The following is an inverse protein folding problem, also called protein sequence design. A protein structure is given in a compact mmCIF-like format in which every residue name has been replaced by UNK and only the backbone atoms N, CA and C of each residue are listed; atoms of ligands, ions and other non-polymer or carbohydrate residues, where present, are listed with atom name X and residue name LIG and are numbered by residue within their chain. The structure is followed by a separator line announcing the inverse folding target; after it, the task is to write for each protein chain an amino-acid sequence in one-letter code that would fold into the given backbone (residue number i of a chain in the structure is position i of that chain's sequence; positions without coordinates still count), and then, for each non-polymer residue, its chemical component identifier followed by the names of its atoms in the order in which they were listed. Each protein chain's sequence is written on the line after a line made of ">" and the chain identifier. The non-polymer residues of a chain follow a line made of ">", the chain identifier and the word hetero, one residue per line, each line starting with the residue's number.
data_IF_434238706645
#
_entry.id   IF_434238706645
#
_cell.length_a   1.000
_cell.length_b   1.000
_cell.length_c   1.000
_cell.angle_alpha   90.00
_cell.angle_beta   90.00
_cell.angle_gamma   90.00
#
_symmetry.space_group_name_H-M   'P 1'
#
loop_
_entity.id
_entity.type
_entity.pdbx_description
1 polymer ?
#
# COMPACT_ATOMS: atom_id res chain seq x y z
N UNK A 1 -46.75 -7.60 28.20
CA UNK A 1 -45.08 -7.16 28.08
C UNK A 1 -44.38 -7.60 27.22
N UNK A 2 -44.00 -8.66 25.70
CA UNK A 2 -43.22 -8.78 25.10
C UNK A 2 -41.55 -8.14 25.31
N UNK A 3 -40.62 -9.10 25.85
CA UNK A 3 -39.69 -8.54 26.26
C UNK A 3 -38.66 -9.22 24.55
N UNK A 4 -38.73 -8.04 23.43
CA UNK A 4 -37.83 -8.63 22.45
C UNK A 4 -36.01 -8.00 22.86
N UNK A 5 -35.34 -8.83 22.37
CA UNK A 5 -33.73 -8.53 22.60
C UNK A 5 -33.36 -7.97 21.41
N UNK A 6 -33.03 -7.23 21.99
CA UNK A 6 -31.98 -5.60 21.24
C UNK A 6 -30.68 -6.83 20.34
N UNK A 7 -30.17 -6.42 19.62
CA UNK A 7 -28.79 -6.90 18.98
C UNK A 7 -28.10 -6.41 19.38
N UNK A 8 -27.05 -6.79 19.66
CA UNK A 8 -25.56 -5.79 20.02
C UNK A 8 -24.84 -5.64 18.92
N UNK A 9 -24.40 -4.15 18.53
CA UNK A 9 -24.06 -3.76 17.91
C UNK A 9 -22.60 -3.96 18.15
N UNK A 10 -22.14 -4.21 17.09
CA UNK A 10 -20.75 -4.80 17.29
C UNK A 10 -19.90 -3.43 16.16
N UNK A 11 -19.41 -2.34 17.15
CA UNK A 11 -18.54 -0.96 16.93
C UNK A 11 -17.63 -2.08 16.27
N UNK A 12 -16.78 -1.41 15.59
CA UNK A 12 -15.35 -1.86 14.77
C UNK A 12 -14.54 -1.07 16.10
N UNK A 13 -13.92 -2.15 16.13
CA UNK A 13 -12.69 -1.46 17.40
C UNK A 13 -11.60 -0.89 16.13
N UNK A 14 -11.12 0.74 16.50
CA UNK A 14 -10.02 1.10 15.53
C UNK A 14 -9.05 0.32 16.01
N UNK A 15 -8.32 -0.16 14.52
CA UNK A 15 -6.49 -0.88 14.49
C UNK A 15 -6.19 0.12 15.29
N UNK A 16 -5.78 -0.23 16.41
CA UNK A 16 -4.79 0.33 17.27
C UNK A 16 -2.62 -0.09 16.52
N UNK A 17 -2.51 1.44 16.26
CA UNK A 17 -1.05 1.16 15.87
C UNK A 17 -0.09 0.52 16.97
N UNK A 18 0.06 -0.59 16.38
CA UNK A 18 1.20 -1.41 17.78
C UNK A 18 2.40 -0.45 17.79
N UNK A 19 3.45 0.01 18.03
CA UNK A 19 4.41 0.60 17.95
C UNK A 19 5.53 -0.24 18.10
N UNK A 20 6.05 -0.34 16.54
CA UNK A 20 7.38 -1.49 16.47
C UNK A 20 8.48 -1.21 17.76
N UNK A 21 9.45 -2.46 17.98
CA UNK A 21 9.96 -2.57 19.10
C UNK A 21 11.31 -1.87 17.94
N UNK A 22 11.92 -1.14 18.98
CA UNK A 22 12.87 -0.40 17.85
C UNK A 22 12.03 0.54 17.27
N UNK A 23 12.56 1.89 17.84
CA UNK A 23 11.99 3.30 17.24
C UNK A 23 12.30 3.47 15.59
N UNK A 24 11.51 2.63 14.69
CA UNK A 24 11.96 3.10 13.60
C UNK A 24 11.45 5.06 13.50
N UNK A 25 11.60 5.45 12.57
CA UNK A 25 11.35 6.94 11.61
C UNK A 25 10.74 7.28 10.54
N UNK A 26 9.88 7.63 10.82
CA UNK A 26 9.31 7.47 9.46
C UNK A 26 10.41 8.80 8.22
N UNK A 27 10.32 7.69 7.27
CA UNK A 27 11.26 8.10 6.36
C UNK A 27 10.58 9.13 5.31
N UNK A 28 9.27 8.53 4.36
CA UNK A 28 8.87 8.77 3.17
C UNK A 28 7.92 7.86 2.58
N UNK A 29 6.72 8.95 2.06
CA UNK A 29 5.05 7.94 1.42
C UNK A 29 5.26 8.35 0.74
N UNK A 30 4.71 7.70 -0.38
CA UNK A 30 4.25 8.32 -2.00
C UNK A 30 2.34 7.98 -2.47
N UNK A 31 1.68 8.84 -2.52
CA UNK A 31 0.70 8.11 -3.58
C UNK A 31 0.74 7.63 -4.67
N UNK A 32 1.15 6.71 -5.24
CA UNK A 32 1.64 6.46 -6.52
C UNK A 32 0.58 6.84 -7.57
N UNK A 33 -0.65 6.95 -7.42
CA UNK A 33 -1.92 7.38 -8.12
C UNK A 33 -2.37 8.73 -8.18
N UNK A 34 -2.36 9.28 -7.33
CA UNK A 34 -3.05 10.61 -6.83
C UNK A 34 -1.98 12.05 -6.55
N UNK A 35 -2.95 12.79 -5.55
CA UNK A 35 -1.76 14.32 -5.13
C UNK A 35 -1.65 13.91 -3.61
N UNK A 36 -0.51 14.84 -3.24
CA UNK A 36 -0.10 14.50 -1.49
C UNK A 36 -1.36 14.82 -0.45
N UNK A 37 -1.38 13.85 0.00
CA UNK A 37 -2.47 14.17 1.53
C UNK A 37 -1.65 13.37 2.63
N UNK A 38 -2.45 13.47 3.65
CA UNK A 38 -2.03 13.02 5.11
C UNK A 38 -2.49 11.98 5.75
N UNK A 39 -1.89 10.53 6.16
CA UNK A 39 -1.97 9.40 6.64
C UNK A 39 -1.24 9.27 7.72
N UNK A 40 -2.26 9.27 9.09
CA UNK A 40 -1.52 8.55 9.94
C UNK A 40 -0.29 9.71 11.00
N UNK A 41 -0.46 11.17 10.60
CA UNK A 41 0.18 12.00 11.01
C UNK A 41 1.73 12.17 10.52
N UNK A 42 1.38 11.19 9.04
CA UNK A 42 2.65 11.85 7.99
C UNK A 42 2.06 11.94 6.40
N UNK A 43 2.99 13.06 6.36
CA UNK A 43 3.12 13.61 4.84
C UNK A 43 3.08 12.36 3.81
N UNK A 44 2.10 12.36 3.23
CA UNK A 44 2.45 11.55 1.68
C UNK A 44 2.40 12.57 0.70
N UNK A 45 3.45 12.05 0.10
CA UNK A 45 4.07 13.03 -1.44
C UNK A 45 2.72 12.51 -2.83
N UNK A 46 2.34 13.69 -3.96
CA UNK A 46 2.19 13.15 -4.44
C UNK A 46 2.60 12.25 -5.87
N UNK A 47 2.08 11.51 -6.65
CA UNK A 47 2.38 10.55 -7.56
C UNK A 47 3.61 11.31 -8.44
N UNK A 48 3.41 13.03 -8.73
CA UNK A 48 4.62 13.33 -9.15
C UNK A 48 5.74 13.96 -8.10
N UNK A 49 6.26 13.26 -7.31
CA UNK A 49 7.37 13.81 -6.47
C UNK A 49 8.84 13.05 -6.93
N UNK A 50 9.62 14.14 -6.98
CA UNK A 50 11.05 13.94 -7.44
C UNK A 50 11.85 12.49 -7.02
N UNK A 51 12.48 11.91 -7.83
CA UNK A 51 13.27 11.00 -7.28
C UNK A 51 12.32 9.22 -7.02
N UNK A 52 10.88 9.81 -7.37
CA UNK A 52 9.76 8.14 -7.46
C UNK A 52 9.72 8.04 -9.34
N UNK A 53 9.77 6.77 -8.70
CA UNK A 53 9.36 6.26 -10.62
C UNK A 53 7.98 5.23 -10.64
N UNK A 54 7.35 5.48 -11.48
CA UNK A 54 6.56 3.76 -11.14
C UNK A 54 6.22 3.97 -13.02
N UNK A 55 6.00 2.54 -13.17
CA UNK A 55 5.59 2.65 -14.44
C UNK A 55 4.01 1.91 -14.28
N UNK A 56 2.95 1.75 -15.31
CA UNK A 56 1.81 1.30 -15.62
C UNK A 56 1.06 2.61 -16.20
N UNK A 57 -0.33 2.49 -16.18
CA UNK A 57 -1.21 3.44 -16.20
C UNK A 57 -2.10 3.55 -15.12
N UNK A 58 -2.78 4.93 -14.70
CA UNK A 58 -3.21 5.39 -14.09
C UNK A 58 -4.91 4.64 -13.62
N UNK A 59 -4.99 3.88 -12.90
CA UNK A 59 -6.56 3.94 -12.58
C UNK A 59 -7.03 4.25 -11.27
N UNK A 60 -8.04 5.33 -11.11
CA UNK A 60 -9.32 5.49 -10.14
C UNK A 60 -10.56 4.81 -10.40
N UNK A 61 -10.82 4.19 -9.12
CA UNK A 61 -12.65 4.06 -9.32
C UNK A 61 -13.12 4.72 -7.81
N UNK A 62 -13.29 5.63 -7.38
CA UNK A 62 -13.36 5.90 -5.98
C UNK A 62 -15.20 5.34 -5.61
N UNK A 63 -16.10 4.56 -6.91
CA UNK A 63 -17.10 4.15 -6.55
C UNK A 63 -17.37 2.98 -5.60
N UNK A 64 -16.15 2.46 -5.68
CA UNK A 64 -15.97 0.75 -5.14
C UNK A 64 -16.26 0.98 -3.91
N UNK A 65 -16.41 0.91 -2.69
CA UNK A 65 -16.38 0.89 -1.72
C UNK A 65 -15.77 -0.09 -0.56
N UNK A 66 -14.58 -0.23 -0.01
CA UNK A 66 -13.09 -0.50 0.48
C UNK A 66 -13.53 -1.30 1.33
N UNK A 67 -12.88 -2.95 1.12
CA UNK A 67 -13.23 -3.58 2.46
C UNK A 67 -11.61 -4.29 2.74
N UNK A 68 -11.18 -4.17 3.68
CA UNK A 68 -11.57 -3.84 4.99
C UNK A 68 -12.07 -2.06 4.42
N UNK A 69 -13.08 -1.39 5.53
CA UNK A 69 -13.04 -0.14 5.30
C UNK A 69 -12.00 0.63 5.71
N UNK A 70 -11.77 2.30 5.90
CA UNK A 70 -11.02 3.15 6.55
C UNK A 70 -11.15 4.40 6.25
N UNK A 71 -9.62 5.56 7.25
CA UNK A 71 -10.31 6.80 6.78
C UNK A 71 -10.44 7.21 5.42
N UNK A 72 -11.04 8.96 5.14
CA UNK A 72 -11.05 9.14 3.67
C UNK A 72 -9.83 9.18 3.29
N UNK A 73 -8.76 9.34 3.66
CA UNK A 73 -7.17 10.54 3.15
C UNK A 73 -6.29 8.70 2.57
N UNK A 74 -6.77 7.66 3.70
CA UNK A 74 -6.54 6.19 3.21
C UNK A 74 -7.68 5.76 1.77
N UNK A 75 -8.65 6.01 1.87
CA UNK A 75 -9.56 5.65 0.91
C UNK A 75 -9.39 6.41 -0.10
N UNK A 76 -9.15 7.49 -0.16
CA UNK A 76 -8.38 8.36 -1.44
C UNK A 76 -7.20 7.79 -2.44
N UNK A 77 -6.07 7.50 -0.96
CA UNK A 77 -5.21 6.87 -1.82
C UNK A 77 -5.20 5.49 -2.43
N UNK A 78 -6.09 4.96 -1.77
CA UNK A 78 -5.98 3.55 -2.10
C UNK A 78 -7.03 3.08 -3.35
N UNK A 79 -7.86 3.92 -3.25
CA UNK A 79 -8.99 3.82 -4.64
C UNK A 79 -8.41 5.02 -5.85
N UNK A 80 -7.17 5.25 -6.31
CA UNK A 80 -6.22 6.20 -6.69
C UNK A 80 -5.10 5.24 -7.21
N UNK A 81 -4.61 4.61 -7.94
CA UNK A 81 -3.82 3.60 -8.22
C UNK A 81 -2.85 3.59 -9.45
N UNK A 82 -1.76 2.91 -9.64
CA UNK A 82 -1.42 2.34 -10.95
C UNK A 82 -1.34 1.11 -11.29
N UNK A 83 -2.08 0.81 -12.21
CA UNK A 83 -2.38 -0.81 -12.66
C UNK A 83 -1.31 -1.45 -13.90
N UNK A 84 -0.75 -2.17 -13.47
CA UNK A 84 0.72 -2.91 -14.50
C UNK A 84 0.54 -4.39 -13.41
N UNK A 85 1.02 -5.41 -15.17
CA UNK A 85 1.12 -6.52 -14.74
C UNK A 85 2.51 -7.23 -14.12
N UNK A 86 3.76 -5.97 -14.08
CA UNK A 86 4.99 -5.94 -13.86
C UNK A 86 5.29 -4.83 -13.64
N UNK A 87 5.28 -4.47 -12.22
CA UNK A 87 5.38 -2.92 -11.51
C UNK A 87 7.18 -2.71 -11.73
N UNK A 88 7.37 -1.76 -11.82
CA UNK A 88 9.08 -1.18 -11.69
C UNK A 88 8.68 -0.30 -10.72
N UNK A 89 8.63 -0.07 -9.49
CA UNK A 89 9.17 1.71 -8.81
C UNK A 89 10.18 2.01 -8.12
N UNK A 90 10.74 2.48 -8.42
CA UNK A 90 11.74 3.01 -7.61
C UNK A 90 11.99 4.63 -7.04
N UNK A 91 12.95 4.66 -5.92
CA UNK A 91 12.28 5.44 -5.12
C UNK A 91 14.43 5.72 -5.13
N UNK A 92 14.66 6.84 -5.88
CA UNK A 92 16.36 7.18 -5.72
C UNK A 92 16.75 8.16 -4.95
N UNK A 93 18.10 9.12 -4.78
CA UNK A 93 18.63 9.75 -3.57
C UNK A 93 18.17 9.10 -1.79
N UNK A 94 18.18 8.12 -1.94
CA UNK A 94 17.92 6.98 -0.53
C UNK A 94 19.01 7.01 0.38
N UNK A 95 19.35 7.80 1.42
CA UNK A 95 20.66 7.50 1.88
C UNK A 95 20.74 5.70 2.33
N UNK A 96 21.99 5.36 2.44
CA UNK A 96 22.44 4.13 2.78
C UNK A 96 22.19 3.96 4.10
N UNK A 97 21.39 2.33 4.61
CA UNK A 97 20.91 2.12 5.80
C UNK A 97 19.45 1.12 5.40
N UNK A 98 19.04 0.82 6.79
CA UNK A 98 17.85 -0.38 7.12
C UNK A 98 16.72 0.86 7.02
N UNK A 99 15.73 -0.18 5.83
CA UNK A 99 14.53 0.35 5.74
C UNK A 99 13.42 -0.90 5.77
N UNK A 100 12.10 -0.21 6.57
CA UNK A 100 10.81 -1.35 6.26
C UNK A 100 9.98 -0.78 5.38
N UNK A 101 9.50 -1.48 4.23
CA UNK A 101 8.84 -0.66 3.05
C UNK A 101 7.55 -1.64 3.28
N UNK A 102 6.40 -0.84 2.97
CA UNK A 102 4.85 -1.29 2.75
C UNK A 102 4.61 -0.36 1.56
N UNK A 103 3.79 -1.68 0.86
CA UNK A 103 3.04 -1.12 -0.63
C UNK A 103 1.63 -1.43 -0.59
N UNK A 104 0.94 -0.68 -0.85
CA UNK A 104 -0.77 -0.48 -0.70
C UNK A 104 -1.05 -1.03 -2.01
N UNK A 105 -1.79 -2.06 -2.11
CA UNK A 105 -2.21 -2.98 -3.52
C UNK A 105 -3.48 -2.89 -3.33
N UNK A 106 -4.66 -2.88 -4.47
CA UNK A 106 -6.02 -3.09 -4.65
C UNK A 106 -6.46 -3.67 -5.84
N UNK A 107 -7.75 -4.28 -5.47
CA UNK A 107 -8.84 -4.28 -6.52
C UNK A 107 -10.03 -3.39 -6.87
N UNK A 108 -9.69 -2.93 -7.72
CA UNK A 108 -10.83 -1.74 -8.34
C UNK A 108 -12.65 -1.97 -8.32
N UNK A 109 -12.42 -3.71 -8.87
CA UNK A 109 -13.71 -4.30 -9.75
C UNK A 109 -13.22 -5.96 -9.58
N UNK A 110 -14.42 -6.68 -9.61
CA UNK A 110 -14.43 -8.18 -9.13
C UNK A 110 -13.95 -8.64 -10.97
N UNK A 111 -12.65 -9.07 -10.90
CA UNK A 111 -11.60 -9.44 -11.87
C UNK A 111 -12.04 -11.01 -11.76
N UNK A 112 -12.90 -11.97 -12.17
CA UNK A 112 -12.91 -13.42 -12.25
C UNK A 112 -11.41 -13.95 -13.12
N UNK A 113 -10.40 -13.12 -13.54
CA UNK A 113 -9.45 -13.62 -13.80
C UNK A 113 -7.79 -13.61 -13.01
N UNK A 114 -8.50 -12.50 -11.57
CA UNK A 114 -6.72 -12.10 -10.97
C UNK A 114 -6.05 -12.97 -10.89
N UNK A 115 -4.99 -12.81 -11.45
CA UNK A 115 -3.92 -13.54 -11.33
C UNK A 115 -3.34 -13.38 -9.96
N UNK A 116 -2.68 -14.43 -9.00
CA UNK A 116 -2.12 -13.89 -8.11
C UNK A 116 -0.45 -12.99 -8.60
N UNK A 117 -0.03 -12.21 -7.97
CA UNK A 117 1.40 -11.68 -8.05
C UNK A 117 2.55 -12.12 -7.42
N UNK A 118 3.99 -11.78 -7.32
CA UNK A 118 4.88 -11.57 -6.57
C UNK A 118 5.01 -10.28 -5.79
N UNK A 119 5.98 -9.75 -5.34
CA UNK A 119 6.59 -8.62 -4.71
C UNK A 119 7.95 -8.89 -4.32
N UNK A 120 8.85 -8.18 -5.22
CA UNK A 120 10.21 -7.97 -5.28
C UNK A 120 10.71 -7.09 -4.89
N UNK A 121 12.00 -6.81 -3.53
CA UNK A 121 12.46 -6.00 -3.32
C UNK A 121 13.74 -5.74 -2.88
N UNK A 122 14.95 -4.98 -3.62
CA UNK A 122 15.96 -5.00 -4.02
C UNK A 122 16.30 -6.07 -4.46
N UNK A 123 15.83 -6.69 -5.30
CA UNK A 123 15.67 -8.33 -6.35
C UNK A 123 15.14 -9.26 -5.70
N UNK A 124 15.11 -9.42 -4.44
CA UNK A 124 14.73 -10.29 -3.64
C UNK A 124 12.93 -10.67 -3.52
N UNK A 125 12.55 -11.88 -4.12
CA UNK A 125 11.48 -11.70 -3.96
C UNK A 125 10.86 -12.01 -2.07
N UNK A 126 10.07 -11.02 -1.74
CA UNK A 126 9.35 -10.49 -0.47
C UNK A 126 8.68 -11.39 -0.15
N UNK A 127 7.53 -11.28 -1.35
CA UNK A 127 6.17 -11.93 -1.11
C UNK A 127 6.04 -12.61 -2.36
N UNK A 128 5.01 -13.87 -2.54
CA UNK A 128 4.78 -14.38 -3.29
C UNK A 128 3.12 -15.01 -2.92
N UNK A 129 2.20 -14.92 -4.49
CA UNK A 129 0.73 -15.36 -4.13
C UNK A 129 -0.31 -14.42 -3.55
N UNK A 130 0.32 -13.37 -3.79
CA UNK A 130 -0.81 -12.34 -3.25
C UNK A 130 -2.35 -12.15 -4.47
N UNK A 131 -3.07 -12.76 -4.08
CA UNK A 131 -4.27 -12.54 -4.28
C UNK A 131 -5.52 -11.57 -3.72
N UNK A 132 -5.81 -10.85 -4.49
CA UNK A 132 -6.75 -9.32 -4.70
C UNK A 132 -7.98 -9.88 -5.95
N UNK A 133 -8.88 -10.74 -5.33
CA UNK A 133 -9.88 -11.23 -5.64
C UNK A 133 -11.55 -10.72 -5.97
N UNK A 134 -11.54 -9.57 -4.83
CA UNK A 134 -13.13 -9.24 -4.68
C UNK A 134 -12.97 -7.42 -4.78
N UNK A 135 -13.98 -7.03 -5.57
CA UNK A 135 -13.77 -5.58 -5.32
C UNK A 135 -13.83 -5.16 -4.11
N UNK A 136 -12.98 -3.81 -4.23
CA UNK A 136 -13.04 -3.01 -3.17
C UNK A 136 -11.85 -3.70 -1.78
N UNK A 137 -11.25 -5.28 -2.33
CA UNK A 137 -10.16 -5.80 -1.43
C UNK A 137 -8.82 -4.83 -1.58
N UNK A 138 -8.57 -4.63 -0.53
CA UNK A 138 -7.00 -4.14 -0.67
C UNK A 138 -5.99 -4.51 0.36
N UNK A 139 -4.90 -4.36 0.77
CA UNK A 139 -3.48 -4.77 1.15
C UNK A 139 -2.34 -3.67 1.41
N UNK A 140 -2.19 -3.54 2.63
CA UNK A 140 -1.61 -3.21 2.97
C UNK A 140 -0.09 -4.54 3.01
N UNK A 141 0.69 -4.40 2.32
CA UNK A 141 1.79 -5.47 2.14
C UNK A 141 3.35 -4.68 3.08
N UNK A 142 3.85 -5.99 3.76
CA UNK A 142 4.90 -5.30 4.81
C UNK A 142 4.59 -5.46 5.89
N UNK A 143 5.48 -5.43 6.90
CA UNK A 143 6.69 -4.08 6.58
C UNK A 143 8.09 -5.60 6.04
N UNK A 144 8.46 -4.82 4.91
CA UNK A 144 9.62 -5.80 4.12
C UNK A 144 10.73 -4.84 4.69
N UNK A 145 11.61 -5.64 4.81
CA UNK A 145 13.40 -4.94 5.36
C UNK A 145 13.99 -5.32 4.33
N UNK A 146 14.47 -3.97 4.61
CA UNK A 146 15.54 -3.64 3.34
C UNK A 146 16.81 -2.86 3.32
N UNK A 147 17.55 -3.28 2.85
CA UNK A 147 19.12 -3.08 2.77
C UNK A 147 19.49 -2.09 1.70
N UNK A 148 19.61 -0.63 2.30
CA UNK A 148 19.80 0.55 0.92
C UNK A 148 21.44 0.26 0.54
N UNK A 149 22.42 0.31 -0.11
CA UNK A 149 23.70 0.76 -0.44
C UNK A 149 24.16 1.52 -1.58
N UNK A 150 23.36 1.42 -2.47
CA UNK A 150 23.26 1.78 -3.86
C UNK A 150 22.57 3.06 -3.54
N UNK A 151 21.94 3.74 -2.98
CA UNK A 151 21.13 5.16 -3.24
C UNK A 151 19.48 4.75 -4.01
N UNK A 152 18.94 3.84 -3.57
CA UNK A 152 18.05 3.76 -4.29
C UNK A 152 17.06 1.88 -3.63
N UNK A 153 15.84 2.32 -3.20
CA UNK A 153 14.94 1.60 -3.21
C UNK A 153 14.50 1.03 -4.36
N UNK A 154 14.06 -0.11 -4.71
CA UNK A 154 13.90 -1.10 -5.71
C UNK A 154 12.04 -2.28 -5.57
N UNK A 155 11.51 -1.30 -5.60
CA UNK A 155 10.23 -2.54 -5.71
C UNK A 155 9.95 -3.31 -6.97
N UNK A 156 9.75 -4.14 -7.06
CA UNK A 156 9.02 -4.77 -8.44
C UNK A 156 7.50 -5.71 -8.26
N UNK A 157 6.86 -5.82 -8.83
CA UNK A 157 5.74 -6.95 -8.68
C UNK A 157 6.21 -7.96 -9.99
N UNK A 158 5.50 -9.13 -9.98
CA UNK A 158 4.97 -9.88 -11.08
C UNK A 158 3.94 -10.81 -11.02
N UNK A 159 3.74 -11.02 -12.20
CA UNK A 159 2.42 -11.77 -12.62
C UNK A 159 1.22 -10.82 -12.12
N UNK A 160 -0.47 -11.94 -11.79
CA UNK A 160 -1.34 -10.83 -12.12
C UNK A 160 -1.52 -9.30 -12.82
N UNK A 161 -2.63 -8.58 -12.41
CA UNK A 161 -2.77 -7.48 -12.56
C UNK A 161 -2.99 -6.45 -11.65
N UNK A 162 -1.73 -6.63 -10.41
CA UNK A 162 -2.63 -5.47 -9.38
C UNK A 162 -2.28 -3.86 -9.93
N UNK A 163 -2.94 -3.29 -8.91
CA UNK A 163 -3.15 -1.54 -8.87
C UNK A 163 -2.18 -1.77 -7.46
N UNK A 164 -1.39 -0.96 -7.62
CA UNK A 164 -0.87 -0.04 -6.80
C UNK A 164 -0.92 1.13 -6.22
N UNK A 165 -1.47 1.46 -5.06
CA UNK A 165 -2.04 2.69 -4.62
C UNK A 165 -0.82 3.51 -4.07
N UNK A 166 0.24 3.05 -3.22
CA UNK A 166 1.07 3.65 -2.11
C UNK A 166 2.42 3.00 -2.20
N UNK A 167 3.23 3.81 -1.53
CA UNK A 167 4.57 3.42 -1.14
C UNK A 167 4.88 4.00 0.18
N UNK A 168 4.96 3.21 1.19
CA UNK A 168 5.37 3.96 2.71
C UNK A 168 6.86 2.98 2.87
N UNK A 169 8.11 4.35 3.54
CA UNK A 169 8.77 3.93 4.20
C UNK A 169 9.38 4.45 5.36
N UNK A 170 9.61 3.44 6.47
CA UNK A 170 10.27 3.94 7.25
C UNK A 170 11.60 3.51 7.59
N UNK A 171 12.63 4.31 8.27
CA UNK A 171 14.17 3.71 8.25
C UNK A 171 13.90 3.21 9.66
N UNK A 172 14.77 2.30 9.87
CA UNK A 172 15.49 1.20 10.76
C UNK A 172 16.66 2.47 11.72
N UNK A 173 16.50 2.57 12.80
CA UNK A 173 17.62 2.99 13.96
C UNK A 173 18.22 2.14 14.70
#
# INVERSE_FOLDING_TARGET
>A
ATNTPVPATNTPVPATSTPLPGGDSFYRAVNLGGNALVIDSNNWEAKTAANVTVNGYEACNPWTPLNPTTDANRTTMIQCAVQHWAHTVTMSNVPNGTYRVYLYAWQDWSDPGAGAFSVQLEGQVVQTNVLLNQAGQWLKLGPFDATVSDGVINVATDGGLPNLSGLEVWRLN
#
